data_IF_426855598245
#
_entry.id   IF_426855598245
#
_cell.length_a   1.000
_cell.length_b   1.000
_cell.length_c   1.000
_cell.angle_alpha   90.00
_cell.angle_beta   90.00
_cell.angle_gamma   90.00
#
_symmetry.space_group_name_H-M   'P 1'
#
loop_
_entity.id
_entity.type
_entity.pdbx_description
1 polymer ?
#
# COMPACT_ATOMS: atom_id res chain seq x y z
N UNK A 1 -64.72 1.15 12.76
CA UNK A 1 -63.45 0.38 12.79
C UNK A 1 -62.03 1.09 11.64
N UNK A 2 -62.62 1.62 10.76
CA UNK A 2 -61.65 2.11 9.84
C UNK A 2 -60.95 3.37 10.43
N UNK A 3 -61.52 4.19 11.11
CA UNK A 3 -60.21 5.35 11.90
C UNK A 3 -59.52 4.79 12.74
N UNK A 4 -59.86 3.60 13.55
CA UNK A 4 -58.95 3.35 14.78
C UNK A 4 -57.89 2.51 14.05
N UNK A 5 -57.89 1.78 12.96
CA UNK A 5 -56.85 1.30 12.24
C UNK A 5 -55.76 2.22 11.76
N UNK A 6 -56.73 2.96 11.16
CA UNK A 6 -55.53 4.59 10.79
C UNK A 6 -54.61 5.16 11.50
N UNK A 7 -54.94 5.04 12.56
CA UNK A 7 -54.57 5.64 14.36
C UNK A 7 -53.45 5.13 14.57
N UNK A 8 -53.70 3.59 14.97
CA UNK A 8 -52.90 2.56 15.20
C UNK A 8 -51.72 2.52 14.16
N UNK A 9 -51.62 2.89 12.75
CA UNK A 9 -50.38 2.58 11.65
C UNK A 9 -49.77 3.84 11.95
N UNK A 10 -50.56 5.17 11.79
CA UNK A 10 -49.79 6.34 12.40
C UNK A 10 -48.92 6.15 13.47
N UNK A 11 -49.13 5.35 14.59
CA UNK A 11 -48.45 5.05 15.79
C UNK A 11 -47.44 4.48 15.81
N UNK A 12 -47.33 3.17 14.78
CA UNK A 12 -45.97 2.27 14.62
C UNK A 12 -45.42 3.48 13.97
N UNK A 13 -45.80 3.74 12.47
CA UNK A 13 -44.97 4.95 11.76
C UNK A 13 -43.82 5.75 12.74
N UNK A 14 -44.53 6.54 13.32
CA UNK A 14 -43.98 7.43 14.15
C UNK A 14 -43.02 6.88 15.17
N UNK A 15 -43.38 5.60 15.90
CA UNK A 15 -42.39 5.10 16.86
C UNK A 15 -41.30 4.23 16.41
N UNK A 16 -41.17 4.18 14.49
CA UNK A 16 -40.39 3.61 13.83
C UNK A 16 -39.14 4.57 13.15
N UNK A 17 -39.84 6.19 13.07
CA UNK A 17 -38.80 6.90 13.01
C UNK A 17 -38.39 7.24 14.26
N UNK A 18 -38.77 7.77 15.43
CA UNK A 18 -38.03 7.97 16.59
C UNK A 18 -37.64 6.75 17.29
N UNK A 19 -37.45 5.73 16.92
CA UNK A 19 -36.56 4.22 17.20
C UNK A 19 -35.15 4.54 16.26
N UNK A 20 -35.43 4.56 14.75
CA UNK A 20 -33.94 5.46 13.68
C UNK A 20 -33.49 6.31 14.54
N UNK A 21 -33.93 7.58 14.56
CA UNK A 21 -33.12 8.76 15.16
C UNK A 21 -32.20 8.37 16.41
N UNK A 22 -32.94 7.43 17.16
CA UNK A 22 -32.43 7.31 18.41
C UNK A 22 -30.86 6.36 18.40
N UNK A 23 -30.88 5.82 17.27
CA UNK A 23 -30.16 4.68 17.27
C UNK A 23 -28.56 5.61 16.37
N UNK A 24 -28.87 7.15 15.57
CA UNK A 24 -27.63 7.26 15.29
C UNK A 24 -27.17 8.22 15.61
N UNK A 25 -27.55 8.53 17.23
CA UNK A 25 -26.66 9.27 18.37
C UNK A 25 -26.06 8.50 18.78
N UNK A 26 -24.67 8.27 18.59
CA UNK A 26 -23.41 7.49 18.85
C UNK A 26 -22.95 8.73 20.18
N UNK A 27 -22.86 7.86 21.00
CA UNK A 27 -22.08 9.09 22.56
C UNK A 27 -20.67 9.18 21.84
N UNK A 28 -20.41 10.91 21.76
CA UNK A 28 -19.18 11.48 21.38
C UNK A 28 -18.52 11.06 22.52
N UNK A 29 -17.39 10.64 22.77
CA UNK A 29 -17.02 10.62 24.10
C UNK A 29 -15.74 12.00 24.38
N UNK A 30 -15.83 12.84 23.28
CA UNK A 30 -15.16 14.36 22.77
C UNK A 30 -13.46 13.34 23.50
N UNK A 31 -13.25 12.30 23.21
CA UNK A 31 -11.88 12.15 23.13
C UNK A 31 -10.98 12.80 22.09
N UNK A 32 -9.93 13.17 22.11
CA UNK A 32 -8.98 13.79 20.97
C UNK A 32 -9.22 14.92 20.54
N UNK A 33 -8.65 15.47 19.63
CA UNK A 33 -8.63 17.12 19.22
C UNK A 33 -8.68 16.51 17.48
N UNK A 34 -9.41 17.58 17.25
CA UNK A 34 -9.27 17.47 15.37
C UNK A 34 -8.70 18.28 15.47
N UNK A 35 -7.39 17.17 14.55
CA UNK A 35 -5.95 17.64 13.46
C UNK A 35 -6.74 18.93 12.30
N UNK A 36 -6.15 19.91 12.34
CA UNK A 36 -6.32 20.74 10.68
C UNK A 36 -5.54 20.30 9.72
N UNK A 37 -6.15 20.91 8.97
CA UNK A 37 -5.19 20.56 7.30
C UNK A 37 -3.85 20.56 7.50
N UNK A 38 -3.46 21.49 7.70
CA UNK A 38 -1.66 21.53 7.91
C UNK A 38 -0.98 20.78 8.97
N UNK A 39 -1.91 20.30 10.00
CA UNK A 39 -1.45 19.21 10.60
C UNK A 39 -1.23 17.76 10.40
N UNK A 40 -1.97 17.73 9.13
CA UNK A 40 -2.92 16.14 8.41
C UNK A 40 -2.10 16.15 7.97
N UNK A 41 -1.57 17.06 6.53
CA UNK A 41 -0.25 17.21 5.71
C UNK A 41 1.18 16.79 6.53
N UNK A 42 1.49 16.72 7.88
CA UNK A 42 2.61 16.51 8.15
C UNK A 42 2.70 15.00 8.32
N UNK A 43 1.68 13.80 8.70
CA UNK A 43 1.40 12.62 9.01
C UNK A 43 0.69 12.05 7.23
N UNK A 44 0.20 12.63 6.76
CA UNK A 44 -0.61 12.01 5.45
C UNK A 44 0.84 12.04 4.15
N UNK A 45 1.51 10.86 4.33
CA UNK A 45 2.80 10.81 3.83
C UNK A 45 2.34 9.85 3.05
N UNK A 46 1.99 9.17 2.64
CA UNK A 46 1.33 7.54 2.08
C UNK A 46 1.07 8.43 0.57
N UNK A 47 1.60 7.12 -0.10
CA UNK A 47 1.52 7.32 -1.44
C UNK A 47 0.40 6.47 -2.16
N UNK A 48 -0.72 6.93 -2.48
CA UNK A 48 -1.72 6.37 -2.89
C UNK A 48 -2.28 5.39 -4.03
N UNK A 49 -2.85 4.65 -4.90
CA UNK A 49 -2.84 3.82 -5.33
C UNK A 49 -2.62 4.79 -6.96
N UNK A 50 -3.13 5.95 -6.60
CA UNK A 50 -3.21 6.77 -7.62
C UNK A 50 -1.78 7.49 -8.52
N UNK A 51 -1.17 7.52 -7.25
CA UNK A 51 0.17 8.16 -7.03
C UNK A 51 0.23 9.58 -7.47
N UNK A 52 -0.91 10.54 -7.08
CA UNK A 52 -1.25 11.62 -6.71
C UNK A 52 -0.11 12.44 -6.18
N UNK A 53 0.22 11.81 -5.08
CA UNK A 53 1.17 12.15 -3.77
C UNK A 53 2.84 11.78 -4.48
N UNK A 54 3.45 11.00 -5.48
CA UNK A 54 4.46 11.13 -6.23
C UNK A 54 5.73 11.94 -6.31
N UNK A 55 6.12 12.27 -5.98
CA UNK A 55 7.33 13.25 -6.30
C UNK A 55 8.66 12.80 -7.46
N UNK A 56 8.17 14.21 -8.61
CA UNK A 56 8.89 14.69 -9.46
C UNK A 56 10.08 13.68 -9.39
N UNK A 57 10.41 12.79 -10.38
CA UNK A 57 11.76 12.00 -10.92
C UNK A 57 11.61 11.12 -12.00
N UNK A 58 12.35 10.17 -11.71
CA UNK A 58 12.01 8.83 -12.63
C UNK A 58 13.67 8.04 -12.60
N UNK A 59 13.77 6.53 -12.95
CA UNK A 59 14.34 5.63 -13.16
C UNK A 59 14.28 4.98 -14.23
N UNK A 60 15.69 3.96 -14.39
CA UNK A 60 15.38 2.76 -15.23
C UNK A 60 16.09 1.20 -14.54
N UNK A 61 15.42 0.60 -14.99
CA UNK A 61 16.09 -0.91 -14.21
C UNK A 61 17.61 -0.91 -14.36
N UNK A 62 18.09 -0.25 -15.18
CA UNK A 62 19.66 -0.60 -15.29
C UNK A 62 20.17 0.42 -14.23
N UNK A 63 19.68 2.03 -13.77
CA UNK A 63 20.11 2.66 -12.89
C UNK A 63 19.57 1.78 -11.72
N UNK A 64 18.73 1.30 -11.58
CA UNK A 64 18.23 0.35 -10.41
C UNK A 64 18.82 -0.88 -9.94
N UNK A 65 19.83 -1.81 -11.15
CA UNK A 65 20.31 -2.44 -10.95
C UNK A 65 21.99 -1.93 -10.65
N UNK A 66 22.51 -0.77 -10.67
CA UNK A 66 23.62 -0.24 -10.16
C UNK A 66 23.56 -0.25 -8.74
N UNK A 67 22.54 0.31 -8.51
CA UNK A 67 22.12 0.92 -6.64
C UNK A 67 21.55 -0.08 -5.75
N UNK A 68 20.83 -1.05 -6.90
CA UNK A 68 20.84 -2.37 -5.84
C UNK A 68 22.16 -3.04 -5.43
N UNK A 69 22.91 -3.01 -6.04
CA UNK A 69 24.22 -3.73 -6.36
C UNK A 69 25.23 -2.98 -5.04
N UNK A 70 24.84 -1.90 -4.54
CA UNK A 70 25.75 -1.18 -4.21
C UNK A 70 24.95 -1.07 -2.56
N UNK A 71 23.50 -0.90 -2.79
CA UNK A 71 23.14 -0.65 -1.19
C UNK A 71 21.94 -1.88 -0.62
N UNK A 72 21.54 -2.39 -1.61
CA UNK A 72 20.09 -3.66 -1.40
C UNK A 72 20.74 -5.09 -1.37
N UNK A 73 21.28 -5.30 -1.99
CA UNK A 73 22.13 -6.80 -2.54
C UNK A 73 23.08 -7.50 -1.69
N UNK A 74 23.39 -6.61 -0.36
CA UNK A 74 23.93 -7.09 0.74
C UNK A 74 23.03 -7.65 2.22
N UNK A 75 21.85 -7.44 1.64
CA UNK A 75 20.66 -7.96 2.18
C UNK A 75 19.33 -8.84 1.40
N UNK A 76 19.02 -8.82 0.48
CA UNK A 76 18.14 -9.02 -0.51
C UNK A 76 19.03 -10.01 -1.23
N UNK A 77 20.72 -10.30 -1.16
CA UNK A 77 21.05 -10.81 -2.87
C UNK A 77 21.07 -10.12 -3.93
N UNK A 78 21.63 -10.54 -4.66
CA UNK A 78 21.98 -10.00 -6.31
C UNK A 78 20.89 -10.35 -7.37
N UNK A 79 19.68 -11.43 -6.65
CA UNK A 79 18.53 -11.21 -7.78
C UNK A 79 17.94 -11.30 -6.79
N UNK A 80 17.15 -10.63 -5.74
CA UNK A 80 16.54 -10.09 -4.99
C UNK A 80 15.68 -11.48 -4.19
N UNK A 81 16.16 -12.55 -4.46
CA UNK A 81 15.71 -13.76 -3.89
C UNK A 81 16.34 -14.12 -2.63
N UNK A 82 17.16 -13.81 -2.28
CA UNK A 82 17.96 -13.83 -0.72
C UNK A 82 16.96 -13.41 0.47
N UNK A 83 17.03 -14.12 1.61
CA UNK A 83 16.40 -13.86 2.86
C UNK A 83 18.16 -13.11 3.64
N UNK A 84 17.50 -11.79 4.54
CA UNK A 84 18.63 -11.74 5.28
C UNK A 84 19.41 -12.26 5.81
N UNK A 85 20.23 -12.14 6.17
CA UNK A 85 21.25 -13.03 7.32
C UNK A 85 21.06 -12.09 8.48
N UNK A 86 20.34 -12.99 9.49
CA UNK A 86 20.14 -12.48 10.73
C UNK A 86 19.12 -12.02 10.92
N UNK A 87 18.09 -12.21 9.91
CA UNK A 87 16.52 -12.07 10.26
C UNK A 87 16.04 -12.52 10.89
N UNK A 88 15.50 -12.01 12.32
CA UNK A 88 14.68 -12.80 13.64
C UNK A 88 13.67 -13.94 12.94
N UNK A 89 13.33 -14.15 11.39
CA UNK A 89 12.87 -15.08 10.92
C UNK A 89 14.09 -16.10 10.02
N UNK A 90 13.67 -17.26 10.47
CA UNK A 90 14.17 -17.92 9.84
C UNK A 90 13.89 -18.03 8.68
N UNK A 91 14.64 -18.28 7.25
CA UNK A 91 13.88 -18.63 5.57
C UNK A 91 13.39 -19.87 5.64
N UNK A 92 11.76 -19.70 6.00
CA UNK A 92 10.91 -20.79 5.56
C UNK A 92 10.22 -20.83 4.11
N UNK A 93 9.84 -21.75 4.15
CA UNK A 93 9.13 -21.61 2.63
C UNK A 93 8.22 -20.15 2.29
N UNK A 94 7.73 -20.09 3.26
CA UNK A 94 7.18 -18.91 3.36
C UNK A 94 7.66 -17.28 3.88
N UNK A 95 8.76 -17.47 4.00
CA UNK A 95 9.32 -16.27 4.64
C UNK A 95 9.91 -15.31 2.63
N UNK A 96 8.66 -14.96 2.36
CA UNK A 96 8.75 -13.98 1.28
C UNK A 96 9.96 -13.22 1.11
N UNK A 97 11.15 -13.77 -0.28
CA UNK A 97 12.07 -12.93 -0.58
C UNK A 97 11.34 -12.15 -1.56
N UNK A 98 12.09 -10.37 -1.26
CA UNK A 98 11.60 -9.45 -2.10
C UNK A 98 10.72 -9.84 -3.38
N UNK A 99 11.43 -10.91 -4.11
CA UNK A 99 11.26 -11.75 -5.61
C UNK A 99 10.80 -13.10 -5.31
N UNK A 100 9.65 -13.70 -5.62
CA UNK A 100 9.86 -15.38 -5.37
C UNK A 100 9.02 -15.93 -5.46
N UNK A 101 8.51 -16.22 -6.40
CA UNK A 101 6.85 -17.06 -6.86
C UNK A 101 5.87 -15.98 -6.35
N UNK A 102 4.80 -16.94 -6.34
CA UNK A 102 3.05 -16.29 -6.52
C UNK A 102 3.60 -15.58 -5.09
N UNK A 103 4.35 -15.87 -3.87
CA UNK A 103 4.40 -15.60 -2.92
C UNK A 103 5.09 -14.31 -2.29
N UNK A 104 5.83 -13.76 -3.14
CA UNK A 104 7.00 -12.92 -2.99
C UNK A 104 6.19 -11.69 -3.02
N UNK A 105 6.57 -10.50 -2.20
CA UNK A 105 5.98 -9.19 -1.60
C UNK A 105 5.55 -8.70 -3.13
N UNK A 106 6.39 -8.26 -3.91
CA UNK A 106 5.88 -8.03 -5.22
C UNK A 106 4.77 -8.48 -5.89
N UNK A 107 4.88 -9.70 -6.02
CA UNK A 107 3.63 -10.81 -6.65
C UNK A 107 2.56 -10.66 -5.69
N UNK A 108 2.90 -10.46 -4.16
CA UNK A 108 1.38 -10.26 -3.74
C UNK A 108 0.99 -8.64 -3.14
N UNK A 109 1.60 -7.87 -3.69
CA UNK A 109 1.33 -6.34 -4.05
C UNK A 109 0.21 -6.09 -4.95
N UNK A 110 -0.79 -5.35 -4.29
CA UNK A 110 -2.15 -5.14 -5.27
C UNK A 110 -1.44 -3.74 -6.60
N UNK A 111 -1.13 -3.15 -5.70
CA UNK A 111 -0.56 -1.55 -6.48
C UNK A 111 0.88 -1.24 -6.61
N UNK A 112 1.89 -0.91 -7.95
CA UNK A 112 3.03 -0.47 -7.91
C UNK A 112 3.52 0.59 -7.04
N UNK A 113 2.72 1.69 -6.65
CA UNK A 113 2.99 2.39 -6.29
C UNK A 113 3.34 2.41 -4.20
N UNK A 114 2.54 1.34 -3.85
CA UNK A 114 3.00 0.68 -2.52
C UNK A 114 4.59 0.41 -3.03
N UNK A 115 4.91 -0.12 -3.63
CA UNK A 115 6.16 -0.94 -3.63
C UNK A 115 7.19 0.68 -3.65
N UNK A 116 7.11 1.47 -4.22
CA UNK A 116 7.90 2.91 -4.58
C UNK A 116 7.80 3.51 -2.80
N UNK A 117 6.47 3.67 -2.49
CA UNK A 117 6.02 4.02 -0.96
C UNK A 117 6.86 3.37 -0.09
N UNK A 118 7.26 2.19 -0.30
CA UNK A 118 7.54 1.15 1.06
C UNK A 118 9.46 1.24 0.87
N UNK A 119 9.60 1.32 -0.38
CA UNK A 119 11.12 1.83 -0.28
C UNK A 119 11.47 2.94 -0.19
N UNK A 120 10.86 4.03 -0.42
CA UNK A 120 11.59 5.40 -0.22
C UNK A 120 11.23 5.47 1.97
N UNK A 121 9.99 5.12 2.36
CA UNK A 121 9.96 5.23 3.57
C UNK A 121 11.32 4.10 4.30
N UNK A 122 11.26 3.02 4.17
CA UNK A 122 11.55 1.57 4.90
C UNK A 122 12.56 1.40 4.52
N UNK A 123 13.71 1.88 3.76
CA UNK A 123 14.90 1.04 2.71
C UNK A 123 16.07 2.18 2.36
N UNK A 124 16.90 1.73 2.57
CA UNK A 124 17.84 0.53 3.46
C UNK A 124 17.45 0.71 4.50
N UNK A 125 17.04 -0.40 5.08
CA UNK A 125 17.11 -0.69 7.00
C UNK A 125 18.32 0.09 8.07
N UNK A 126 17.35 0.80 8.77
CA UNK A 126 17.83 1.46 9.89
C UNK A 126 18.22 3.17 9.77
N UNK A 127 19.68 3.72 10.24
CA UNK A 127 19.72 5.23 9.60
C UNK A 127 19.56 5.83 8.23
N UNK A 128 20.12 4.81 7.30
CA UNK A 128 19.63 5.22 6.00
C UNK A 128 17.87 5.37 5.49
N UNK A 129 17.03 4.86 6.39
CA UNK A 129 15.89 5.06 5.94
C UNK A 129 15.04 6.11 5.61
N UNK A 130 14.63 5.73 4.70
CA UNK A 130 14.19 7.44 3.91
C UNK A 130 15.07 8.46 3.50
N UNK A 131 16.08 7.80 2.81
CA UNK A 131 17.49 9.02 2.71
C UNK A 131 17.24 9.00 0.91
N UNK A 132 17.20 7.77 0.39
CA UNK A 132 17.33 7.51 -0.99
C UNK A 132 16.43 8.96 -1.50
N UNK A 133 16.71 9.46 -2.88
CA UNK A 133 16.54 10.34 -3.81
C UNK A 133 15.22 9.46 -4.17
N UNK A 134 14.33 10.51 -4.61
CA UNK A 134 13.20 10.02 -5.94
C UNK A 134 13.60 9.47 -6.74
N UNK A 135 14.39 9.59 -7.70
CA UNK A 135 15.11 9.19 -8.78
C UNK A 135 15.73 7.56 -8.37
N UNK A 136 16.38 7.29 -7.39
CA UNK A 136 16.64 6.32 -6.51
C UNK A 136 15.82 5.28 -6.18
N UNK A 137 14.37 5.75 -6.10
CA UNK A 137 13.21 5.23 -5.15
C UNK A 137 12.63 4.52 -6.75
N UNK A 138 12.61 5.36 -7.73
CA UNK A 138 12.04 5.20 -8.69
C UNK A 138 13.34 3.58 -9.51
N UNK A 139 14.20 3.96 -9.46
CA UNK A 139 15.33 3.27 -10.16
C UNK A 139 15.30 1.79 -9.74
N UNK A 140 15.53 1.70 -8.50
CA UNK A 140 14.84 1.08 -8.06
C UNK A 140 13.85 -0.39 -7.57
N UNK A 141 12.83 0.83 -7.71
CA UNK A 141 11.75 0.01 -8.25
C UNK A 141 11.61 -0.40 -9.66
N UNK A 142 11.84 0.07 -10.90
CA UNK A 142 12.08 -0.46 -12.60
C UNK A 142 12.32 -1.38 -12.63
N UNK A 143 14.05 -1.52 -11.58
CA UNK A 143 14.51 -2.74 -11.23
C UNK A 143 14.32 -3.71 -10.77
N UNK A 144 12.87 -3.78 -10.07
CA UNK A 144 12.45 -4.88 -9.09
C UNK A 144 11.72 -5.58 -10.45
N UNK A 145 10.68 -4.76 -11.09
CA UNK A 145 9.80 -4.95 -11.60
C UNK A 145 10.11 -5.37 -12.95
N UNK A 146 11.67 -5.44 -13.49
CA UNK A 146 12.51 -6.02 -14.56
C UNK A 146 12.48 -7.35 -14.61
N UNK A 147 13.07 -7.62 -13.23
CA UNK A 147 13.51 -8.82 -12.61
C UNK A 147 12.20 -9.74 -12.17
N UNK A 148 11.10 -9.23 -12.15
CA UNK A 148 9.57 -10.11 -12.08
C UNK A 148 9.03 -10.29 -13.75
N UNK A 149 9.80 -9.53 -14.68
CA UNK A 149 8.85 -9.26 -15.96
C UNK A 149 7.57 -8.44 -16.32
N UNK A 150 7.25 -8.03 -14.96
CA UNK A 150 6.15 -7.00 -14.49
C UNK A 150 6.45 -5.93 -15.82
N UNK A 151 7.66 -5.22 -16.09
CA UNK A 151 8.37 -4.26 -17.05
C UNK A 151 9.45 -4.77 -17.79
N UNK A 152 9.57 -3.96 -19.30
CA UNK A 152 10.74 -4.55 -19.62
C UNK A 152 12.29 -3.46 -19.10
N UNK A 153 13.58 -3.75 -19.44
CA UNK A 153 14.46 -3.14 -18.83
C UNK A 153 14.17 -1.68 -19.48
N UNK A 154 14.03 -1.53 -20.39
CA UNK A 154 14.26 0.04 -20.66
C UNK A 154 12.95 1.15 -20.77
N UNK A 155 12.00 0.30 -20.01
CA UNK A 155 11.08 1.11 -19.35
C UNK A 155 11.60 2.39 -18.20
N UNK A 156 10.79 3.73 -18.34
CA UNK A 156 11.42 4.65 -17.55
C UNK A 156 10.09 4.31 -16.65
N UNK A 157 10.29 4.56 -15.32
CA UNK A 157 9.40 4.80 -13.96
C UNK A 157 9.36 6.09 -13.66
N UNK A 158 8.10 6.93 -14.08
CA UNK A 158 8.10 8.73 -12.93
C UNK A 158 7.25 8.52 -12.30
N UNK A 159 6.30 9.39 -11.97
CA UNK A 159 4.85 9.62 -11.18
C UNK A 159 4.29 9.14 -12.36
N UNK A 160 3.90 9.44 -13.47
CA UNK A 160 2.91 9.21 -14.84
C UNK A 160 2.70 7.68 -15.13
N UNK A 161 4.03 7.13 -15.16
CA UNK A 161 4.39 5.60 -15.75
C UNK A 161 4.03 4.42 -14.45
N UNK A 162 4.34 4.76 -12.93
CA UNK A 162 4.24 4.04 -12.03
C UNK A 162 3.18 3.60 -11.75
N UNK A 163 1.85 4.57 -12.03
CA UNK A 163 0.60 4.18 -11.11
C UNK A 163 0.03 3.31 -12.45
N UNK A 164 0.34 2.93 -13.31
CA UNK A 164 0.10 2.63 -14.83
C UNK A 164 0.27 1.15 -14.68
N UNK A 165 1.27 0.83 -14.40
CA UNK A 165 2.57 -0.50 -13.72
C UNK A 165 0.86 -1.62 -12.90
N UNK A 166 0.39 -2.34 -14.51
CA UNK A 166 -0.27 -4.15 -14.12
C UNK A 166 0.33 -4.58 -13.53
N UNK A 167 0.06 -4.49 -11.73
CA UNK A 167 0.59 -5.86 -10.78
C UNK A 167 0.07 -7.13 -11.23
N UNK A 168 0.59 -8.18 -10.94
CA UNK A 168 0.19 -9.49 -11.34
C UNK A 168 -1.07 -9.65 -10.42
N UNK A 169 -1.38 -8.92 -9.32
CA UNK A 169 -2.66 -9.60 -7.98
C UNK A 169 -3.26 -7.89 -8.55
N UNK A 170 -3.61 -7.17 -9.28
CA UNK A 170 -4.13 -6.61 -9.36
C UNK A 170 -6.07 -6.26 -9.64
N UNK A 171 -6.23 -7.53 -9.58
CA UNK A 171 -7.46 -8.70 -10.03
C UNK A 171 -7.81 -9.08 -8.97
N UNK A 172 -7.01 -8.59 -7.62
CA UNK A 172 -7.91 -9.14 -6.16
C UNK A 172 -7.75 -10.40 -5.90
N UNK A 173 -7.65 -11.31 -6.85
CA UNK A 173 -8.43 -12.97 -7.08
C UNK A 173 -7.20 -13.50 -6.31
N UNK A 174 -6.41 -12.89 -5.40
CA UNK A 174 -5.01 -13.53 -4.78
C UNK A 174 -4.84 -12.95 -3.12
N UNK A 175 -6.42 -12.46 -2.60
CA UNK A 175 -5.80 -12.02 -1.03
C UNK A 175 -6.29 -13.46 -0.20
N UNK A 176 -5.21 -13.79 0.09
CA UNK A 176 -5.01 -14.24 0.81
C UNK A 176 -5.92 -14.30 2.81
N UNK A 177 -5.98 -13.33 2.72
CA UNK A 177 -6.88 -12.65 3.80
C UNK A 177 -8.29 -11.92 2.95
N UNK A 178 -8.85 -13.08 2.88
CA UNK A 178 -10.72 -12.82 3.23
C UNK A 178 -11.11 -12.58 4.70
N UNK A 179 -11.26 -11.21 4.41
CA UNK A 179 -11.40 -10.71 6.01
C UNK A 179 -12.61 -11.08 6.13
N UNK A 180 -12.47 -12.00 7.41
CA UNK A 180 -13.48 -12.77 8.33
C UNK A 180 -13.98 -10.93 9.43
N UNK A 181 -15.29 -10.67 8.56
CA UNK A 181 -15.73 -9.66 9.45
C UNK A 181 -17.07 -10.18 9.84
#
# INVERSE_FOLDING_TARGET
MRTSNLLVTAMVLLYGVISVAALAQMPTYKLGKPLSTEELRQWDTGIGPEGKELPPGSGTAKEGKVLWMQQCAKCHGVDAKSSMPGSIRPPTPDNNPVLGGEKGLIQATQFATTIWDYINRAMPLGEEAGKLTANEVYAATAYLFSLEGIIKETDVMDAKTLPKVRMPHASGELSPYKRRF
#
